data_IF_004966152464
#
_entry.id   IF_004966152464
#
_cell.length_a   1.000
_cell.length_b   1.000
_cell.length_c   1.000
_cell.angle_alpha   90.00
_cell.angle_beta   90.00
_cell.angle_gamma   90.00
#
_symmetry.space_group_name_H-M   'P 1'
#
loop_
_entity.id
_entity.type
_entity.pdbx_description
1 polymer ?
#
# COMPACT_ATOMS: atom_id res chain seq x y z
N UNK A 1 -7.63 -6.47 -7.13
CA UNK A 1 -7.73 -6.60 -5.56
C UNK A 1 -6.10 -7.49 -5.20
N UNK A 2 -5.82 -7.81 -6.00
CA UNK A 2 -4.31 -8.80 -5.71
C UNK A 2 -2.83 -8.00 -5.44
N UNK A 3 -3.17 -6.31 -6.60
CA UNK A 3 -2.18 -5.56 -6.66
C UNK A 3 -2.12 -4.86 -5.00
N UNK A 4 -3.25 -4.23 -4.97
CA UNK A 4 -3.79 -3.37 -3.90
C UNK A 4 -3.24 -4.07 -2.25
N UNK A 5 -3.14 -5.59 -2.40
CA UNK A 5 -2.68 -6.30 -1.10
C UNK A 5 -1.10 -6.27 -1.32
N UNK A 6 -0.57 -6.75 -2.48
CA UNK A 6 0.75 -6.99 -2.61
C UNK A 6 1.47 -6.13 -2.42
N UNK A 7 1.23 -4.55 -2.32
CA UNK A 7 1.49 -2.77 -2.46
C UNK A 7 1.11 -2.58 -0.71
N UNK A 8 0.00 -2.82 -0.07
CA UNK A 8 -0.29 -2.23 1.46
C UNK A 8 0.28 -3.04 2.47
N UNK A 9 -0.43 -4.45 2.14
CA UNK A 9 -0.40 -5.33 3.28
C UNK A 9 -0.56 -6.81 2.28
N UNK A 10 0.55 -7.08 2.14
CA UNK A 10 0.75 -8.62 1.68
C UNK A 10 0.44 -9.86 1.99
N UNK A 11 0.54 -9.76 3.33
CA UNK A 11 -0.09 -10.82 4.37
C UNK A 11 -1.65 -10.61 4.59
N UNK A 12 -1.99 -9.90 4.14
CA UNK A 12 -3.24 -9.07 4.87
C UNK A 12 -4.60 -9.93 5.50
N UNK A 13 -4.36 -11.20 5.01
CA UNK A 13 -5.51 -12.45 5.08
C UNK A 13 -5.23 -13.60 6.45
N UNK A 14 -3.68 -13.64 6.10
CA UNK A 14 -2.98 -14.08 7.43
C UNK A 14 -2.47 -13.74 8.64
N UNK A 15 -2.97 -12.51 9.13
CA UNK A 15 -1.66 -11.60 9.96
C UNK A 15 -3.26 -11.52 10.84
N UNK A 16 -3.37 -11.15 11.76
CA UNK A 16 -4.28 -11.25 13.05
C UNK A 16 -4.45 -9.25 13.29
N UNK A 17 -4.02 -8.19 12.39
CA UNK A 17 -4.38 -7.06 12.51
C UNK A 17 -3.12 -6.18 12.59
N UNK A 18 -2.14 -7.07 13.08
CA UNK A 18 -0.73 -6.44 12.65
C UNK A 18 0.38 -7.96 12.21
N UNK A 19 1.19 -7.13 11.00
CA UNK A 19 1.68 -8.16 10.50
C UNK A 19 3.25 -8.20 11.22
N UNK A 20 3.94 -9.51 11.76
CA UNK A 20 5.47 -9.15 11.80
C UNK A 20 5.91 -10.27 11.05
N UNK A 21 4.89 -10.97 10.27
CA UNK A 21 5.98 -12.06 9.25
C UNK A 21 6.69 -11.47 8.38
N UNK A 22 6.36 -10.20 7.14
CA UNK A 22 6.34 -9.71 6.37
C UNK A 22 7.60 -8.47 6.45
N UNK A 23 9.03 -8.51 6.49
CA UNK A 23 9.63 -7.45 6.94
C UNK A 23 9.13 -6.19 6.31
N UNK A 24 8.44 -5.06 6.91
CA UNK A 24 8.28 -4.03 6.50
C UNK A 24 6.62 -3.39 6.63
N UNK A 25 5.73 -4.57 7.13
CA UNK A 25 4.17 -4.62 7.22
C UNK A 25 4.05 -4.60 8.38
N UNK A 26 5.09 -4.41 9.41
CA UNK A 26 5.12 -3.83 11.07
C UNK A 26 4.53 -2.72 11.37
N UNK A 27 5.03 -1.60 10.10
CA UNK A 27 4.89 -0.67 10.80
C UNK A 27 3.40 -0.16 10.47
N UNK A 28 2.35 -0.45 9.36
CA UNK A 28 1.02 -0.04 9.49
C UNK A 28 0.06 -1.04 8.18
N UNK A 29 -0.75 -2.14 8.69
CA UNK A 29 -1.40 -2.90 8.36
C UNK A 29 -2.90 -2.04 7.69
N UNK A 30 -3.48 -2.66 6.86
CA UNK A 30 -4.51 -2.19 6.61
C UNK A 30 -5.85 -1.79 7.40
N UNK A 31 -5.47 -2.93 8.77
CA UNK A 31 -6.33 -3.16 9.96
C UNK A 31 -5.85 -2.21 10.58
N UNK A 32 -4.64 -1.62 10.36
CA UNK A 32 -4.02 -0.65 11.24
C UNK A 32 -4.42 0.78 10.91
N UNK A 33 -4.36 1.07 9.49
CA UNK A 33 -5.01 1.58 8.77
C UNK A 33 -6.70 2.30 9.27
N UNK A 34 -7.65 1.43 8.71
CA UNK A 34 -8.48 1.60 9.01
C UNK A 34 -9.13 1.97 10.58
N UNK A 35 -8.09 1.36 11.34
CA UNK A 35 -8.13 1.95 12.87
C UNK A 35 -7.92 3.62 13.17
N UNK A 36 -7.06 3.69 12.37
CA UNK A 36 -6.24 5.07 12.50
C UNK A 36 -7.55 5.92 11.75
N UNK A 37 -8.39 5.74 10.74
CA UNK A 37 -9.29 6.45 9.97
C UNK A 37 -10.20 6.60 10.60
N UNK A 38 -10.96 5.52 11.40
CA UNK A 38 -12.59 5.65 11.85
C UNK A 38 -12.37 5.72 13.83
N UNK A 39 -11.20 5.55 14.27
CA UNK A 39 -11.20 5.73 15.88
C UNK A 39 -10.37 7.18 16.45
N UNK A 40 -9.69 7.57 15.38
CA UNK A 40 -8.95 8.99 15.44
C UNK A 40 -9.19 10.27 15.08
N UNK A 41 -10.01 11.07 15.53
CA UNK A 41 -10.12 12.70 14.93
C UNK A 41 -8.74 13.15 14.30
N UNK A 42 -7.78 12.92 15.55
CA UNK A 42 -6.28 13.77 15.36
C UNK A 42 -5.28 12.12 15.94
N UNK A 43 -4.69 11.61 14.89
CA UNK A 43 -3.69 10.67 15.05
C UNK A 43 -2.15 11.39 15.05
N UNK A 44 -1.56 11.37 15.96
CA UNK A 44 -0.40 11.89 16.31
C UNK A 44 0.58 10.47 16.86
N UNK A 45 1.46 10.30 16.06
CA UNK A 45 2.03 9.00 16.36
C UNK A 45 3.00 8.74 17.48
N UNK A 46 2.97 7.72 18.76
CA UNK A 46 3.27 7.94 20.13
C UNK A 46 2.38 7.24 20.75
N UNK A 47 1.58 7.37 22.10
CA UNK A 47 0.71 6.70 22.57
C UNK A 47 -1.01 6.06 22.23
N UNK A 48 -1.05 7.18 21.19
CA UNK A 48 -1.76 6.84 19.77
C UNK A 48 -2.29 5.47 19.23
N UNK A 49 -0.73 5.15 18.52
CA UNK A 49 0.13 4.44 17.76
C UNK A 49 -0.08 2.82 18.37
N UNK A 50 0.01 2.90 19.59
CA UNK A 50 0.22 1.95 20.81
C UNK A 50 -1.61 1.67 20.66
N UNK A 51 -2.65 2.37 20.84
CA UNK A 51 -3.81 2.37 21.15
C UNK A 51 -4.34 1.65 19.65
N UNK A 52 -3.81 2.05 18.70
CA UNK A 52 -4.30 1.85 17.23
C UNK A 52 -3.79 0.61 17.00
N UNK A 53 -2.70 -0.15 17.27
CA UNK A 53 -2.37 -1.59 17.19
C UNK A 53 -3.07 -2.29 18.16
N UNK A 54 -3.22 -1.94 19.64
CA UNK A 54 -4.26 -2.57 20.38
C UNK A 54 -5.81 -2.81 19.59
N UNK A 55 -6.25 -1.64 19.31
CA UNK A 55 -7.87 -2.08 18.90
C UNK A 55 -7.82 -2.47 17.54
N UNK A 56 -6.45 -2.44 16.49
CA UNK A 56 -6.55 -3.20 15.50
C UNK A 56 -6.12 -4.84 15.64
N UNK A 57 -5.47 -5.20 16.57
CA UNK A 57 -5.31 -6.41 17.52
C UNK A 57 -6.41 -7.39 18.01
N UNK A 58 -6.96 -6.34 18.64
CA UNK A 58 -7.91 -7.16 19.59
C UNK A 58 -9.61 -6.86 19.75
N UNK A 59 -9.63 -5.62 18.69
CA UNK A 59 -11.10 -5.08 18.40
C UNK A 59 -11.33 -5.71 16.95
N UNK A 60 -10.58 -4.68 15.99
CA UNK A 60 -11.36 -4.50 14.70
C UNK A 60 -11.62 -5.97 14.02
N UNK A 61 -9.86 -6.61 14.69
CA UNK A 61 -9.80 -7.42 13.69
C UNK A 61 -10.76 -8.36 13.82
N UNK A 62 -11.02 -9.37 14.98
CA UNK A 62 -11.63 -10.36 15.49
C UNK A 62 -13.30 -10.13 15.22
N UNK A 63 -13.79 -8.85 15.40
CA UNK A 63 -14.91 -8.12 15.13
C UNK A 63 -15.80 -8.22 13.45
N UNK A 64 -14.53 -7.77 12.51
CA UNK A 64 -14.86 -7.10 11.47
C UNK A 64 -13.82 -8.40 10.48
N UNK A 65 -14.44 -8.96 9.53
CA UNK A 65 -14.12 -9.92 8.67
C UNK A 65 -12.78 -8.95 7.71
N UNK A 66 -12.23 -10.53 7.62
CA UNK A 66 -10.95 -9.41 6.32
C UNK A 66 -11.63 -8.90 5.25
N UNK A 67 -12.98 -9.57 4.67
CA UNK A 67 -13.41 -9.34 3.00
C UNK A 67 -14.01 -7.91 3.62
N UNK A 68 -14.64 -7.28 4.73
CA UNK A 68 -15.28 -6.39 5.05
C UNK A 68 -13.98 -5.42 5.49
N UNK A 69 -13.06 -5.64 6.17
CA UNK A 69 -12.08 -4.52 6.25
C UNK A 69 -11.26 -4.04 4.79
N UNK A 70 -11.21 -5.16 3.99
CA UNK A 70 -10.59 -4.83 2.60
C UNK A 70 -11.91 -3.68 1.67
N UNK A 71 -13.29 -4.28 1.71
CA UNK A 71 -14.29 -3.26 1.54
C UNK A 71 -14.34 -2.18 2.24
N UNK A 72 -14.14 -1.73 3.30
CA UNK A 72 -14.17 -0.44 4.33
C UNK A 72 -12.63 0.02 3.64
N UNK A 73 -11.91 -0.31 3.77
CA UNK A 73 -10.52 0.54 3.05
C UNK A 73 -10.65 0.85 1.58
N UNK A 74 -11.00 -0.08 0.78
CA UNK A 74 -10.96 0.46 -0.46
C UNK A 74 -12.24 1.96 -0.68
N UNK A 75 -13.19 1.49 0.01
CA UNK A 75 -14.27 2.80 0.07
C UNK A 75 -13.78 3.87 1.20
N UNK A 76 -13.03 4.45 2.16
CA UNK A 76 -12.10 5.15 2.52
C UNK A 76 -10.77 5.56 2.82
N UNK A 77 -10.53 5.08 1.78
CA UNK A 77 -8.98 4.98 1.62
C UNK A 77 -9.05 7.05 0.97
N UNK A 78 -8.00 7.78 1.64
CA UNK A 78 -7.39 9.20 1.04
C UNK A 78 -6.83 8.96 0.33
N UNK A 79 -6.98 9.40 -1.04
CA UNK A 79 -6.34 9.39 -2.42
C UNK A 79 -6.07 10.81 -2.95
N UNK A 80 -6.00 11.17 -1.92
CA UNK A 80 -5.28 13.08 -2.52
C UNK A 80 -6.70 14.08 -2.36
N UNK A 81 -5.97 14.82 -3.06
CA UNK A 81 -7.50 16.29 -3.25
C UNK A 81 -7.17 16.53 -4.48
N UNK A 82 -8.54 16.91 -4.87
CA UNK A 82 -8.76 17.72 -6.05
C UNK A 82 -9.94 19.10 -6.11
N UNK A 83 -8.81 20.16 -6.91
CA UNK A 83 -9.76 21.30 -6.76
C UNK A 83 -9.85 21.69 -5.33
N UNK A 84 -9.28 21.35 -4.43
CA UNK A 84 -9.38 21.79 -2.74
C UNK A 84 -10.11 20.74 -2.19
N UNK A 85 -11.02 20.01 -2.70
CA UNK A 85 -11.48 18.80 -1.94
C UNK A 85 -11.37 17.03 -2.23
N UNK A 86 -11.08 16.76 -0.48
CA UNK A 86 -10.69 15.67 -0.39
C UNK A 86 -11.05 14.65 -1.38
N UNK A 87 -10.65 13.39 -1.96
CA UNK A 87 -10.81 12.45 -2.61
C UNK A 87 -10.74 11.06 -1.52
N UNK A 88 -11.93 10.50 -1.13
CA UNK A 88 -11.86 9.48 -0.33
C UNK A 88 -12.52 8.27 -1.15
N UNK A 89 -11.54 7.14 -1.43
CA UNK A 89 -12.20 5.51 -2.08
C UNK A 89 -12.08 6.07 -3.13
N UNK A 90 -11.79 4.41 -3.78
CA UNK A 90 -11.71 4.09 -5.06
C UNK A 90 -12.54 4.50 -5.98
N UNK A 91 -13.73 4.45 -5.46
CA UNK A 91 -14.81 4.33 -7.00
C UNK A 91 -15.04 6.26 -7.28
N UNK A 92 -14.79 6.99 -5.81
CA UNK A 92 -14.39 8.50 -6.35
C UNK A 92 -13.65 8.82 -6.78
N UNK A 93 -12.34 8.30 -6.40
CA UNK A 93 -11.10 9.04 -7.04
C UNK A 93 -11.02 8.32 -8.84
N UNK A 94 -11.71 7.43 -9.17
CA UNK A 94 -11.83 6.54 -10.47
C UNK A 94 -12.57 7.94 -11.35
N UNK A 95 -13.80 7.88 -11.15
CA UNK A 95 -14.52 9.02 -11.39
C UNK A 95 -13.55 10.68 -11.49
N UNK A 96 -13.27 10.71 -10.63
CA UNK A 96 -12.83 12.41 -10.28
C UNK A 96 -11.26 12.35 -11.23
N UNK A 97 -10.18 11.38 -11.40
CA UNK A 97 -8.53 11.05 -12.04
C UNK A 97 -9.30 10.61 -13.38
N UNK A 98 -10.26 9.77 -14.03
CA UNK A 98 -10.31 9.08 -15.03
C UNK A 98 -11.57 9.45 -15.69
N UNK A 99 -12.45 9.80 -15.22
CA UNK A 99 -13.80 10.15 -15.79
C UNK A 99 -15.08 8.53 -16.00
N UNK A 100 -13.91 7.73 -15.15
CA UNK A 100 -14.65 6.08 -15.22
C UNK A 100 -15.37 5.47 -13.94
N UNK A 101 -16.38 4.90 -14.21
CA UNK A 101 -16.59 3.67 -12.96
C UNK A 101 -15.29 2.96 -12.41
N UNK A 102 -15.08 2.68 -11.44
CA UNK A 102 -13.92 1.74 -10.82
C UNK A 102 -13.44 0.28 -11.35
N UNK A 103 -14.68 -0.38 -11.97
CA UNK A 103 -15.06 -1.81 -12.55
C UNK A 103 -14.40 -1.49 -14.16
N UNK A 104 -14.05 -0.19 -14.21
CA UNK A 104 -14.00 -0.11 -15.96
C UNK A 104 -12.25 0.97 -15.57
N UNK A 105 -11.89 0.89 -14.88
CA UNK A 105 -9.93 1.29 -15.08
C UNK A 105 -9.56 0.28 -15.60
N UNK A 106 -8.36 1.16 -16.26
CA UNK A 106 -7.56 -0.33 -16.38
C UNK A 106 -6.83 -0.70 -15.40
N UNK A 107 -5.81 -1.49 -15.92
CA UNK A 107 -4.70 -2.17 -14.55
C UNK A 107 -3.67 -0.94 -14.46
N UNK A 108 -3.92 -0.02 -15.52
CA UNK A 108 -2.52 1.04 -15.39
C UNK A 108 -3.10 2.32 -14.22
N UNK A 109 -4.06 2.68 -14.85
CA UNK A 109 -4.86 3.30 -14.01
C UNK A 109 -5.26 3.02 -12.49
N UNK A 110 -5.39 1.58 -12.15
CA UNK A 110 -6.02 1.25 -10.97
C UNK A 110 -4.48 1.11 -9.95
N UNK A 111 -3.02 0.63 -10.56
CA UNK A 111 -2.11 1.22 -10.35
C UNK A 111 -1.41 2.68 -10.25
N UNK A 112 -2.12 2.81 -10.59
CA UNK A 112 -1.87 5.04 -10.35
C UNK A 112 -2.69 5.54 -9.28
N UNK A 113 -3.85 4.60 -8.66
CA UNK A 113 -4.44 4.71 -7.48
C UNK A 113 -4.03 4.13 -6.92
N UNK A 114 -3.61 2.48 -7.21
CA UNK A 114 -2.64 2.06 -5.92
C UNK A 114 -1.53 3.11 -4.97
N UNK A 115 -0.28 3.27 -5.94
CA UNK A 115 0.19 4.29 -6.31
C UNK A 115 -0.02 5.60 -4.94
N UNK A 116 -1.16 6.33 -5.03
CA UNK A 116 -1.23 7.27 -4.17
C UNK A 116 -1.31 6.87 -2.67
N UNK A 117 -1.74 5.67 -2.56
CA UNK A 117 -2.57 4.97 -0.91
C UNK A 117 -1.05 5.63 0.00
N UNK A 118 0.02 5.52 0.10
CA UNK A 118 1.13 5.72 0.90
C UNK A 118 1.56 7.42 1.08
N UNK A 119 1.52 8.19 -0.01
CA UNK A 119 1.67 9.64 -0.11
C UNK A 119 0.54 10.78 -1.19
N UNK A 120 -0.89 10.58 -0.74
CA UNK A 120 -1.27 11.04 -2.21
C UNK A 120 -1.20 12.48 -2.72
N UNK A 121 -0.61 12.80 -2.29
CA UNK A 121 -0.41 14.36 -2.41
C UNK A 121 0.96 14.41 -3.28
N UNK A 122 1.87 13.48 -2.93
CA UNK A 122 3.76 13.31 -3.59
C UNK A 122 2.94 12.75 -4.64
N UNK A 123 2.49 11.16 -4.86
CA UNK A 123 1.64 10.65 -6.14
C UNK A 123 0.72 11.42 -6.96
N UNK A 124 -0.17 12.12 -6.60
CA UNK A 124 -1.14 12.84 -7.23
C UNK A 124 -1.17 13.10 -8.91
N UNK A 125 -1.67 11.83 -9.69
CA UNK A 125 -2.19 11.51 -10.79
C UNK A 125 -1.85 12.54 -11.85
N UNK A 126 -3.09 14.37 -11.43
CA UNK A 126 -2.80 15.19 -11.91
C UNK A 126 -1.65 16.34 -11.58
N UNK A 127 -1.50 16.34 -9.88
CA UNK A 127 -0.62 17.26 -9.88
C UNK A 127 0.96 16.93 -9.88
N UNK A 128 1.36 15.90 -9.92
CA UNK A 128 2.52 14.95 -10.12
C UNK A 128 2.68 13.89 -10.87
N UNK A 129 2.21 13.90 -12.46
CA UNK A 129 2.30 12.52 -12.99
C UNK A 129 3.28 11.83 -12.66
N UNK A 130 4.59 12.42 -13.36
CA UNK A 130 6.17 12.14 -13.30
C UNK A 130 6.43 11.01 -11.78
N UNK A 131 6.03 11.86 -10.91
CA UNK A 131 6.32 10.91 -9.77
C UNK A 131 5.37 9.99 -9.63
N UNK A 132 3.92 9.80 -10.16
CA UNK A 132 2.69 8.76 -10.20
C UNK A 132 3.30 7.67 -10.70
N UNK A 133 3.77 8.07 -12.33
CA UNK A 133 3.98 7.28 -13.11
C UNK A 133 5.16 6.57 -12.97
N UNK A 134 6.76 7.24 -12.20
CA UNK A 134 7.92 6.17 -11.94
C UNK A 134 7.37 5.26 -10.85
N UNK A 135 6.19 5.60 -9.97
CA UNK A 135 5.90 4.58 -8.64
C UNK A 135 5.16 3.85 -9.30
N UNK A 136 4.49 3.73 -10.18
CA UNK A 136 3.39 2.88 -11.06
C UNK A 136 4.31 1.58 -11.54
N UNK A 137 5.58 2.07 -12.45
CA UNK A 137 6.91 1.42 -12.94
C UNK A 137 7.18 0.42 -11.90
N UNK A 138 7.84 0.78 -10.80
CA UNK A 138 8.16 0.28 -9.40
C UNK A 138 7.10 -0.80 -9.24
N UNK A 139 5.77 -0.61 -8.59
CA UNK A 139 4.72 -1.48 -8.52
C UNK A 139 5.18 -2.44 -9.35
N UNK A 140 4.78 -2.09 -10.76
CA UNK A 140 4.72 -3.61 -12.06
C UNK A 140 6.07 -4.12 -11.58
N UNK A 141 7.34 -3.66 -11.29
CA UNK A 141 8.56 -4.60 -11.23
C UNK A 141 8.01 -5.39 -9.92
N UNK A 142 7.64 -5.00 -8.96
CA UNK A 142 6.93 -5.69 -7.58
C UNK A 142 5.80 -6.61 -8.37
N UNK A 143 5.19 -6.30 -8.94
CA UNK A 143 3.99 -7.67 -9.52
C UNK A 143 4.94 -8.52 -9.92
N UNK A 144 6.02 -8.05 -11.20
CA UNK A 144 6.62 -9.48 -12.00
C UNK A 144 7.61 -10.53 -10.70
N UNK A 145 7.99 -9.72 -9.62
CA UNK A 145 9.00 -10.30 -8.66
C UNK A 145 10.20 -9.58 -9.23
N UNK A 146 10.62 -8.80 -10.28
CA UNK A 146 11.79 -8.34 -10.21
C UNK A 146 12.19 -7.38 -9.31
N UNK A 147 11.37 -7.07 -8.31
CA UNK A 147 11.62 -6.45 -6.75
C UNK A 147 11.36 -6.81 -5.59
N UNK A 148 12.61 -7.19 -5.17
CA UNK A 148 12.50 -7.06 -3.57
C UNK A 148 12.62 -5.70 -2.63
N UNK A 149 11.45 -5.17 -2.25
CA UNK A 149 11.66 -4.22 -0.91
C UNK A 149 12.82 -4.87 0.13
N UNK A 150 13.72 -3.52 0.10
CA UNK A 150 15.01 -3.95 1.15
C UNK A 150 14.74 -3.53 2.37
N UNK A 151 13.04 -3.13 2.70
CA UNK A 151 12.85 -3.12 4.26
C UNK A 151 11.57 -2.23 4.59
N UNK A 152 11.64 -1.70 6.20
CA UNK A 152 10.34 -0.95 6.35
C UNK A 152 9.87 0.12 5.63
N UNK A 153 11.12 1.03 5.07
CA UNK A 153 11.32 2.36 4.81
C UNK A 153 11.38 2.23 3.38
N UNK A 154 11.19 0.93 2.62
CA UNK A 154 11.32 1.24 1.33
C UNK A 154 10.20 1.13 0.48
N UNK A 155 9.00 2.28 1.42
CA UNK A 155 7.93 2.55 0.80
C UNK A 155 8.11 3.51 -0.41
N UNK A 156 8.83 3.55 -1.28
CA UNK A 156 9.36 4.52 -2.77
C UNK A 156 9.90 2.88 -3.67
N UNK A 157 10.01 2.19 -3.10
CA UNK A 157 10.99 1.34 -4.19
C UNK A 157 12.79 1.36 -4.27
N UNK A 158 12.94 2.03 -3.54
CA UNK A 158 14.34 3.07 -3.45
C UNK A 158 15.62 2.41 -4.70
N UNK A 159 15.32 3.49 -5.21
CA UNK A 159 16.93 3.83 -6.11
C UNK A 159 17.45 3.10 -7.56
N UNK A 160 17.72 3.39 -8.48
CA UNK A 160 18.37 3.53 -9.54
C UNK A 160 18.91 1.86 -10.08
N UNK A 161 18.77 0.88 -9.40
CA UNK A 161 19.25 -0.29 -9.02
C UNK A 161 18.68 -1.46 -8.76
N UNK A 162 18.27 -1.73 -10.70
CA UNK A 162 17.57 -3.24 -11.20
C UNK A 162 18.48 -4.07 -10.48
N UNK A 163 18.18 -4.84 -9.31
CA UNK A 163 18.56 -6.47 -8.94
C UNK A 163 17.54 -7.02 -9.92
N UNK A 164 18.77 -7.49 -11.12
CA UNK A 164 18.32 -8.78 -12.04
C UNK A 164 18.14 -9.86 -10.96
N UNK A 165 17.87 -10.75 -10.58
CA UNK A 165 17.31 -11.87 -9.93
C UNK A 165 19.04 -12.17 -9.80
N UNK A 166 19.28 -12.68 -8.26
CA UNK A 166 20.25 -13.18 -7.78
C UNK A 166 21.10 -14.49 -8.55
N UNK A 167 21.66 -14.69 -9.08
CA UNK A 167 22.58 -15.76 -10.18
C UNK A 167 22.67 -16.67 -8.90
N UNK A 168 22.06 -17.89 -8.80
CA UNK A 168 22.21 -18.82 -7.50
C UNK A 168 23.16 -18.82 -6.93
N UNK A 169 23.11 -18.85 -5.42
CA UNK A 169 24.20 -18.96 -4.54
C UNK A 169 24.68 -19.94 -5.04
N UNK A 170 24.49 -20.82 -5.91
CA UNK A 170 25.66 -22.12 -5.68
C UNK A 170 27.14 -21.88 -6.42
N UNK A 171 27.25 -21.40 -7.18
CA UNK A 171 29.04 -21.51 -7.24
C UNK A 171 29.94 -20.65 -6.67
N UNK A 172 30.02 -19.63 -6.10
CA UNK A 172 30.72 -18.98 -5.20
C UNK A 172 31.59 -19.86 -3.97
N UNK A 173 31.24 -20.60 -4.10
CA UNK A 173 31.82 -21.78 -2.51
C UNK A 173 32.81 -22.78 -3.01
N UNK A 174 32.71 -22.89 -4.04
CA UNK A 174 33.02 -24.17 -4.87
C UNK A 174 34.65 -24.23 -5.46
N UNK A 175 34.59 -22.71 -6.57
CA UNK A 175 35.95 -22.06 -6.87
C UNK A 175 36.14 -21.19 -6.27
N UNK A 176 37.05 -20.74 -5.25
CA UNK A 176 37.47 -19.74 -5.05
C UNK A 176 38.51 -19.19 -5.95
N UNK A 177 38.35 -18.12 -6.46
CA UNK A 177 39.87 -17.19 -6.89
C UNK A 177 38.75 -15.72 -6.89
#
# INVERSE_FOLDING_TARGET
>A
MDILLKVEDPNFYNHKGIDFKTPGAGITTITQGLVKKFYFENFRPGIAKIKQTLIARFALNPLVSKDDQLKLFINYVYLGKLDGNPIYGFANASERYFGKPFSQLSEEEYISLVAMIIAPNKFNVIKNPEANSNRVERIKLLIRGEYVPKGLMDLYYGGKYFSKKPRSFFNKLIWGY
#
